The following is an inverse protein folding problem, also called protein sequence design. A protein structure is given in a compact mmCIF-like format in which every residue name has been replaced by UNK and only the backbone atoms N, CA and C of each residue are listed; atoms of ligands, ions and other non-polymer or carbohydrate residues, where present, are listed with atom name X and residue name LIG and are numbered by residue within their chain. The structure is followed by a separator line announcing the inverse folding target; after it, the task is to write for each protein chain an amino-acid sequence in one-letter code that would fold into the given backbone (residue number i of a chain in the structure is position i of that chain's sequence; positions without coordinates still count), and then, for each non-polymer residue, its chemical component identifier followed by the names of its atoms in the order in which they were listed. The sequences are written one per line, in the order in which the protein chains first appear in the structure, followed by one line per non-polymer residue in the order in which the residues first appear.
data_IF_191502523823
#
_entry.id   IF_191502523823
#
_cell.length_a   1.000
_cell.length_b   1.000
_cell.length_c   1.000
_cell.angle_alpha   90.00
_cell.angle_beta   90.00
_cell.angle_gamma   90.00
#
_symmetry.space_group_name_H-M   'P 1'
#
loop_
_entity.id
_entity.type
_entity.pdbx_description
1 polymer ?
#
# COMPACT_ATOMS: atom_id res chain seq x y z
N UNK A 1 -9.62 -17.00 -27.97
CA UNK A 1 -10.34 -16.03 -27.54
C UNK A 1 -9.89 -14.81 -26.23
N UNK A 2 -9.84 -13.89 -26.25
CA UNK A 2 -9.09 -13.00 -25.56
C UNK A 2 -10.01 -13.36 -24.26
N UNK A 3 -9.35 -13.43 -23.12
CA UNK A 3 -9.87 -13.50 -21.54
C UNK A 3 -9.88 -11.78 -21.20
N UNK A 4 -10.65 -11.04 -20.82
CA UNK A 4 -10.32 -9.44 -20.25
C UNK A 4 -10.64 -10.20 -18.71
N UNK A 5 -8.96 -9.62 -17.99
CA UNK A 5 -9.25 -10.02 -16.67
C UNK A 5 -8.47 -10.16 -15.90
N UNK A 6 -7.52 -9.03 -15.17
CA UNK A 6 -6.72 -9.29 -14.28
C UNK A 6 -5.09 -9.27 -14.50
N UNK A 7 -4.93 -7.56 -14.83
CA UNK A 7 -3.50 -7.35 -14.74
C UNK A 7 -3.54 -6.55 -13.17
N UNK A 8 -3.86 -6.39 -11.98
CA UNK A 8 -3.87 -5.65 -11.41
C UNK A 8 -4.16 -5.90 -9.71
N UNK A 9 -3.72 -7.35 -9.89
CA UNK A 9 -3.90 -8.55 -8.46
C UNK A 9 -2.73 -8.54 -8.08
N UNK A 10 -2.22 -7.20 -6.91
CA UNK A 10 -1.31 -7.81 -6.14
C UNK A 10 -1.86 -8.16 -4.79
N UNK A 11 -1.06 -8.36 -3.88
CA UNK A 11 -1.41 -8.19 -2.52
C UNK A 11 -2.38 -7.71 -1.85
N UNK A 12 -3.40 -8.27 -1.40
CA UNK A 12 -4.38 -7.13 -0.55
C UNK A 12 -4.72 -7.79 0.63
N UNK A 13 -4.43 -6.44 1.40
CA UNK A 13 -3.99 -6.26 2.75
C UNK A 13 -5.29 -5.59 3.59
N UNK A 14 -5.60 -5.88 4.36
CA UNK A 14 -6.36 -4.99 5.69
C UNK A 14 -5.82 -4.97 6.86
N UNK A 15 -5.57 -3.36 7.68
CA UNK A 15 -5.17 -3.63 8.63
C UNK A 15 -5.12 -1.60 8.97
N UNK A 16 -4.86 -1.43 10.27
CA UNK A 16 -4.66 0.17 10.88
C UNK A 16 -3.45 0.40 10.39
N UNK A 17 -3.38 2.07 10.21
CA UNK A 17 -2.26 2.62 10.12
C UNK A 17 -1.16 2.82 11.13
N UNK A 18 -0.30 2.64 11.31
CA UNK A 18 0.68 2.00 12.32
C UNK A 18 1.00 3.82 11.97
N UNK A 19 1.70 4.22 11.13
CA UNK A 19 2.98 5.32 10.51
C UNK A 19 2.07 6.06 8.91
N UNK A 20 2.02 7.20 8.92
CA UNK A 20 2.05 7.55 7.31
C UNK A 20 2.76 9.19 7.12
N UNK A 21 3.66 9.33 6.79
CA UNK A 21 4.88 10.04 6.75
C UNK A 21 4.69 10.17 5.01
N UNK A 22 5.24 11.53 4.36
CA UNK A 22 5.57 12.07 3.56
C UNK A 22 7.03 12.23 3.63
N UNK A 23 8.02 11.15 2.15
CA UNK A 23 9.38 10.79 2.38
C UNK A 23 9.63 11.75 0.91
N UNK A 24 10.50 12.29 0.86
CA UNK A 24 10.62 12.95 -0.66
C UNK A 24 12.08 11.99 -1.05
N UNK A 25 11.72 11.14 -1.87
CA UNK A 25 13.08 10.49 -2.93
C UNK A 25 13.98 11.43 -3.45
N UNK A 26 15.11 11.75 -2.99
CA UNK A 26 16.50 12.83 -3.51
C UNK A 26 16.84 12.46 -4.56
N UNK A 27 16.07 12.55 -5.92
CA UNK A 27 17.01 12.85 -7.09
C UNK A 27 18.05 13.45 -6.77
N UNK A 28 19.51 13.32 -7.37
CA UNK A 28 20.78 13.82 -7.29
C UNK A 28 20.78 14.56 -8.54
N UNK A 29 20.06 14.95 -9.66
CA UNK A 29 20.02 15.73 -10.06
C UNK A 29 19.10 17.36 -10.18
N UNK A 30 19.79 18.09 -10.53
CA UNK A 30 19.96 19.36 -10.31
C UNK A 30 18.50 20.18 -10.85
N UNK A 31 17.77 19.30 -11.32
CA UNK A 31 16.50 19.73 -12.14
C UNK A 31 15.19 18.94 -12.60
N UNK A 32 15.29 18.13 -11.49
CA UNK A 32 13.83 17.48 -11.71
C UNK A 32 13.33 17.51 -10.24
N UNK A 33 11.55 17.54 -9.93
CA UNK A 33 11.17 17.78 -8.85
C UNK A 33 10.96 16.60 -8.06
N UNK A 34 11.68 16.88 -6.88
CA UNK A 34 11.88 15.64 -5.89
C UNK A 34 10.23 15.08 -5.85
N UNK A 35 10.24 13.70 -6.40
CA UNK A 35 9.03 12.96 -6.41
C UNK A 35 8.72 12.31 -4.58
N UNK A 36 7.80 12.96 -4.11
CA UNK A 36 7.38 13.04 -3.04
C UNK A 36 6.23 11.18 -3.02
N UNK A 37 6.66 10.78 -2.23
CA UNK A 37 5.76 8.89 -1.93
C UNK A 37 5.64 9.01 -0.38
N UNK A 38 4.23 8.73 -0.26
CA UNK A 38 3.84 8.59 1.40
C UNK A 38 4.05 7.16 1.56
N UNK A 39 5.01 6.67 2.80
CA UNK A 39 5.22 5.56 3.63
C UNK A 39 3.94 5.69 3.99
N UNK A 40 3.69 4.28 4.42
CA UNK A 40 2.98 3.71 4.93
C UNK A 40 3.13 2.65 5.83
N UNK A 41 2.78 1.91 7.17
CA UNK A 41 2.92 1.28 8.00
C UNK A 41 1.58 0.52 8.25
N UNK A 42 1.53 -0.51 8.38
CA UNK A 42 0.36 -1.02 8.88
C UNK A 42 0.27 -1.93 9.81
N UNK A 43 -0.45 -2.00 11.20
CA UNK A 43 -0.64 -3.04 11.82
C UNK A 43 -1.55 -4.55 11.11
N UNK A 44 -0.95 -5.06 10.71
CA UNK A 44 -1.67 -6.05 9.26
C UNK A 44 -2.84 -7.06 10.11
N UNK A 45 -4.07 -7.18 10.01
CA UNK A 45 -4.91 -8.06 10.78
C UNK A 45 -4.79 -9.12 9.79
N UNK A 46 -5.06 -9.00 8.21
CA UNK A 46 -5.14 -9.97 7.18
C UNK A 46 -4.56 -9.54 5.85
N UNK A 47 -3.51 -10.67 5.26
CA UNK A 47 -3.31 -10.41 3.70
C UNK A 47 -3.76 -11.67 3.17
N UNK A 48 -3.93 -11.38 1.43
CA UNK A 48 -4.61 -12.18 1.00
C UNK A 48 -3.18 -11.52 -0.46
N UNK A 49 -3.28 -12.81 -1.12
CA UNK A 49 -2.43 -12.69 -2.50
C UNK A 49 -3.78 -12.51 -3.52
N UNK A 50 -3.08 -12.69 -4.64
CA UNK A 50 -3.88 -12.47 -6.05
C UNK A 50 -5.14 -13.57 -6.55
N UNK A 51 -4.48 -14.81 -6.08
CA UNK A 51 -5.01 -15.51 -6.34
C UNK A 51 -6.83 -16.40 -4.63
N UNK A 52 -6.25 -15.23 -3.69
CA UNK A 52 -6.98 -15.08 -2.33
C UNK A 52 -6.68 -15.62 -1.40
N UNK A 53 -5.81 -16.74 -1.60
CA UNK A 53 -5.44 -17.58 -0.62
C UNK A 53 -4.64 -16.49 1.01
N UNK A 54 -4.72 -16.64 1.69
CA UNK A 54 -4.12 -16.15 2.95
C UNK A 54 -2.67 -16.49 3.26
N UNK A 55 -2.23 -15.40 3.25
CA UNK A 55 -0.67 -14.76 3.39
C UNK A 55 -0.31 -14.46 4.89
N UNK A 56 0.61 -14.84 5.58
CA UNK A 56 1.27 -15.43 6.88
C UNK A 56 1.97 -13.50 7.31
N UNK A 57 0.46 -13.01 8.07
CA UNK A 57 0.51 -11.40 8.25
C UNK A 57 2.15 -10.82 9.29
N UNK A 58 2.86 -12.10 10.06
CA UNK A 58 3.61 -12.05 10.84
C UNK A 58 5.01 -11.76 10.07
N UNK A 59 5.06 -12.91 8.82
CA UNK A 59 5.72 -11.66 7.52
C UNK A 59 6.13 -10.86 7.00
N UNK A 60 4.87 -9.93 7.38
CA UNK A 60 4.23 -8.96 6.83
C UNK A 60 4.27 -7.25 7.50
N UNK A 61 4.50 -8.24 9.17
CA UNK A 61 4.16 -6.42 10.45
C UNK A 61 5.56 -5.39 9.59
N UNK A 62 6.56 -6.08 9.24
CA UNK A 62 7.75 -4.92 9.35
C UNK A 62 7.73 -4.22 7.79
N UNK A 63 6.57 -4.30 7.22
CA UNK A 63 6.76 -3.78 5.76
C UNK A 63 6.28 -2.60 5.61
N UNK A 64 7.05 -1.91 5.03
CA UNK A 64 6.46 0.02 4.57
C UNK A 64 5.96 -0.34 3.66
N UNK A 65 4.98 0.16 2.78
CA UNK A 65 4.51 0.52 1.60
C UNK A 65 4.25 2.09 0.74
N UNK A 66 4.36 2.03 -0.14
CA UNK A 66 4.52 3.43 -0.96
C UNK A 66 3.26 3.50 -1.32
N UNK A 67 2.94 4.95 -1.56
CA UNK A 67 1.93 5.47 -2.49
C UNK A 67 2.01 6.53 -2.94
N UNK A 68 0.98 7.18 -3.42
CA UNK A 68 1.24 8.67 -3.83
C UNK A 68 1.04 9.61 -2.54
N UNK A 69 2.00 10.59 -2.81
CA UNK A 69 1.69 11.76 -1.56
C UNK A 69 0.45 12.46 -1.23
N UNK A 70 -0.40 12.22 -1.71
CA UNK A 70 -2.20 12.80 -2.24
C UNK A 70 -1.85 11.55 -0.57
N UNK A 71 -1.75 11.07 -0.24
CA UNK A 71 -2.57 9.70 0.46
C UNK A 71 -1.78 10.33 2.35
N UNK A 72 -0.93 11.42 2.52
CA UNK A 72 -0.52 11.84 3.85
C UNK A 72 -1.25 12.73 4.11
N UNK A 73 -2.16 13.92 3.45
CA UNK A 73 -3.98 14.13 4.13
C UNK A 73 -4.90 13.58 3.87
N UNK A 74 -5.19 12.81 3.55
CA UNK A 74 -5.88 11.79 3.53
C UNK A 74 -6.30 10.92 4.14
N UNK A 75 -5.43 9.72 5.14
CA UNK A 75 -5.48 8.94 6.12
C UNK A 75 -4.34 9.80 7.16
N UNK A 76 -4.51 8.69 8.07
CA UNK A 76 -4.27 9.14 9.42
C UNK A 76 -3.69 7.85 10.23
N UNK A 77 -3.16 7.61 11.13
CA UNK A 77 -2.48 7.02 12.11
C UNK A 77 -3.77 6.72 12.87
N UNK A 78 -3.70 5.24 13.13
CA UNK A 78 -5.59 4.55 13.54
C UNK A 78 -6.65 4.54 12.83
N UNK A 79 -6.32 5.07 11.37
CA UNK A 79 -7.33 4.75 10.17
C UNK A 79 -7.02 2.96 10.03
N UNK A 80 -8.51 2.42 10.01
CA UNK A 80 -8.42 0.89 9.25
C UNK A 80 -8.57 1.36 8.12
N UNK A 81 -7.92 0.51 7.30
CA UNK A 81 -7.81 0.53 5.78
C UNK A 81 -7.59 -0.84 5.52
N UNK A 82 -8.11 -0.68 3.76
CA UNK A 82 -7.52 -1.93 3.04
C UNK A 82 -6.79 -1.16 1.51
N UNK A 83 -5.74 -1.99 1.71
CA UNK A 83 -4.75 -1.22 0.87
C UNK A 83 -4.81 -2.62 -0.75
N UNK A 84 -4.42 -2.30 -1.61
CA UNK A 84 -3.96 -2.92 -3.12
C UNK A 84 -2.70 -2.91 -3.52
N UNK A 85 -1.62 -3.99 -3.11
CA UNK A 85 -0.34 -3.66 -3.97
C UNK A 85 -0.40 -3.88 -5.49
N UNK A 86 1.09 -3.58 -6.25
CA UNK A 86 1.33 -4.14 -7.31
C UNK A 86 2.22 -5.34 -7.05
N UNK A 87 1.54 -6.50 -8.08
CA UNK A 87 2.25 -7.83 -8.13
C UNK A 87 3.48 -7.30 -7.98
N UNK A 88 4.03 -6.61 -8.73
CA UNK A 88 5.74 -6.84 -9.42
C UNK A 88 6.63 -6.10 -8.46
N UNK A 89 6.46 -5.34 -7.15
CA UNK A 89 6.82 -4.07 -5.96
C UNK A 89 6.28 -5.36 -5.00
N UNK A 90 4.76 -5.10 -4.81
CA UNK A 90 4.68 -5.89 -3.56
C UNK A 90 4.14 -4.92 -2.65
N UNK A 91 4.98 -3.73 -2.59
CA UNK A 91 5.00 -2.56 -1.43
C UNK A 91 4.38 -1.56 -1.94
N UNK A 92 4.08 -1.24 -3.24
CA UNK A 92 3.74 -0.22 -4.15
C UNK A 92 2.16 -0.17 -3.78
N UNK A 93 1.18 0.53 -3.54
CA UNK A 93 0.46 0.80 -3.33
C UNK A 93 -0.73 1.02 -4.44
N UNK A 94 -1.71 0.21 -5.15
CA UNK A 94 -2.22 0.73 -6.32
C UNK A 94 -3.74 1.21 -5.95
N UNK A 95 -4.23 0.96 -4.65
CA UNK A 95 -5.37 1.63 -4.50
C UNK A 95 -5.35 1.22 -2.98
N UNK A 96 -6.24 2.41 -2.35
CA UNK A 96 -6.18 2.11 -0.68
C UNK A 96 -7.82 2.79 -0.27
N UNK A 97 -8.44 2.35 0.52
CA UNK A 97 -9.57 2.59 0.61
C UNK A 97 -10.15 2.72 2.62
N UNK A 98 -10.59 3.17 2.88
CA UNK A 98 -11.33 2.77 4.74
C UNK A 98 -11.70 1.44 4.44
N UNK A 99 -11.46 0.92 5.19
CA UNK A 99 -11.75 -0.95 5.49
C UNK A 99 -13.40 -0.55 6.35
N UNK A 100 -14.11 -1.54 6.22
CA UNK A 100 -16.02 -0.95 6.65
C UNK A 100 -15.69 -1.40 8.20
N UNK A 101 -16.12 -0.79 9.21
CA UNK A 101 -16.33 -1.38 10.02
C UNK A 101 -17.46 -2.30 10.50
N UNK A 102 -17.06 -3.84 10.55
CA UNK A 102 -17.59 -5.32 10.52
C UNK A 102 -18.21 -5.39 11.98
#
# INVERSE_FOLDING_TARGET
MASPGRSDDGMRLVGTIRSIELHATSTNFHNVSSRQVAKIQLDIERATDDEGEELDVLNLADLSFQGPAELVPRFHEGDRVQIVTSAESQLHITSIRPAPLS
#
